data_IF_848309338003
#
_entry.id   IF_848309338003
#
_cell.length_a   1.000
_cell.length_b   1.000
_cell.length_c   1.000
_cell.angle_alpha   90.00
_cell.angle_beta   90.00
_cell.angle_gamma   90.00
#
_symmetry.space_group_name_H-M   'P 1'
#
loop_
_entity.id
_entity.type
_entity.pdbx_description
1 polymer ?
#
# COMPACT_ATOMS: atom_id res chain seq x y z
N UNK A 1 -12.62 -0.01 -18.64
CA UNK A 1 -13.00 0.85 -17.54
C UNK A 1 -12.67 0.21 -16.24
N UNK A 2 -13.09 0.29 -14.72
CA UNK A 2 -13.71 0.22 -13.51
C UNK A 2 -15.01 0.87 -12.60
N UNK A 3 -15.46 -0.24 -12.65
CA UNK A 3 -17.18 0.42 -12.50
C UNK A 3 -17.37 0.45 -11.13
N UNK A 4 -16.69 -1.00 -9.94
CA UNK A 4 -16.46 -1.21 -8.86
C UNK A 4 -14.80 -1.33 -7.89
N UNK A 5 -15.29 -0.75 -7.60
CA UNK A 5 -13.56 -0.06 -7.14
C UNK A 5 -13.51 -0.38 -5.10
N UNK A 6 -12.32 -1.40 -4.75
CA UNK A 6 -12.42 -1.22 -3.19
C UNK A 6 -10.90 -0.69 -2.84
N UNK A 7 -11.36 -0.07 -1.93
CA UNK A 7 -10.11 0.73 -1.38
C UNK A 7 -9.84 -0.02 0.39
N UNK A 8 -9.20 -0.36 0.27
CA UNK A 8 -8.56 -0.38 1.87
C UNK A 8 -8.25 1.02 2.66
N UNK A 9 -8.83 1.27 3.79
CA UNK A 9 -8.31 2.32 4.79
C UNK A 9 -8.56 3.58 4.02
N UNK A 10 -9.98 3.47 3.66
CA UNK A 10 -10.48 4.86 2.49
C UNK A 10 -11.54 6.00 3.70
N UNK A 11 -10.99 5.77 4.42
CA UNK A 11 -12.05 6.78 5.79
C UNK A 11 -10.82 7.76 6.11
N UNK A 12 -9.48 7.78 5.51
CA UNK A 12 -8.51 8.80 5.75
C UNK A 12 -7.62 9.06 4.54
N UNK A 13 -6.63 10.00 4.55
CA UNK A 13 -6.02 10.64 3.82
C UNK A 13 -5.95 9.74 2.26
N UNK A 14 -4.92 9.33 1.68
CA UNK A 14 -4.86 9.42 0.39
C UNK A 14 -5.93 8.10 -0.19
N UNK A 15 -6.40 7.00 0.79
CA UNK A 15 -7.18 5.92 0.52
C UNK A 15 -8.81 7.02 -0.01
N UNK A 16 -9.20 7.76 1.22
CA UNK A 16 -10.45 8.63 1.24
C UNK A 16 -10.15 9.77 -0.26
N UNK A 17 -9.09 10.15 -0.42
CA UNK A 17 -8.95 10.77 -1.80
C UNK A 17 -9.27 10.24 -3.05
N UNK A 18 -8.44 9.31 -2.87
CA UNK A 18 -9.16 8.41 -4.18
C UNK A 18 -9.78 7.67 -4.41
N UNK A 19 -10.60 7.36 -3.16
CA UNK A 19 -12.28 7.07 -3.40
C UNK A 19 -13.22 8.67 -3.98
N UNK A 20 -12.72 9.82 -3.70
CA UNK A 20 -13.25 10.92 -4.12
C UNK A 20 -13.43 11.27 -5.74
N UNK A 21 -12.14 10.62 -5.70
CA UNK A 21 -11.43 10.85 -7.34
C UNK A 21 -12.06 9.99 -8.22
N UNK A 22 -12.24 8.44 -7.62
CA UNK A 22 -12.77 7.52 -8.40
C UNK A 22 -14.01 7.42 -8.64
N UNK A 23 -15.10 8.60 -7.59
CA UNK A 23 -16.44 8.50 -7.68
C UNK A 23 -16.88 9.58 -8.50
N UNK A 24 -15.76 10.58 -9.07
CA UNK A 24 -16.36 11.35 -9.97
C UNK A 24 -16.20 10.96 -11.41
N UNK A 25 -15.19 9.94 -11.72
CA UNK A 25 -15.14 9.34 -12.92
C UNK A 25 -16.53 8.81 -13.73
N UNK A 26 -17.04 9.37 -14.62
CA UNK A 26 -18.24 8.99 -15.16
C UNK A 26 -18.49 7.07 -14.96
N UNK A 27 -17.31 6.37 -15.47
CA UNK A 27 -17.45 4.90 -15.73
C UNK A 27 -17.89 4.38 -14.39
N UNK A 28 -17.20 5.05 -13.35
CA UNK A 28 -17.46 4.20 -11.88
C UNK A 28 -18.97 4.45 -11.17
N UNK A 29 -19.40 2.95 -10.75
CA UNK A 29 -20.41 3.03 -10.28
C UNK A 29 -20.97 2.61 -8.45
N UNK A 30 -19.38 1.99 -8.23
CA UNK A 30 -19.17 1.86 -6.46
C UNK A 30 -18.13 1.75 -6.31
N UNK A 31 -18.39 3.18 -5.14
CA UNK A 31 -16.90 2.34 -4.03
C UNK A 31 -17.30 2.04 -2.93
N UNK A 32 -16.00 0.59 -2.67
CA UNK A 32 -16.42 0.22 -1.13
C UNK A 32 -15.10 0.49 -0.47
N UNK A 33 -15.45 1.18 0.76
CA UNK A 33 -14.70 1.71 1.43
C UNK A 33 -14.10 0.67 2.61
N UNK A 34 -13.40 -0.42 2.33
CA UNK A 34 -12.81 -1.10 3.27
C UNK A 34 -12.30 -0.61 4.34
N UNK A 35 -12.54 -0.70 5.97
CA UNK A 35 -12.22 0.27 7.15
C UNK A 35 -11.94 -0.31 8.10
N UNK A 36 -11.01 -0.44 9.17
CA UNK A 36 -11.29 -0.77 10.10
C UNK A 36 -12.39 -0.53 11.33
N UNK A 37 -12.74 0.67 11.36
CA UNK A 37 -13.70 1.30 12.17
C UNK A 37 -15.12 2.20 11.72
N UNK A 38 -16.22 1.66 11.93
CA UNK A 38 -17.97 2.03 11.81
C UNK A 38 -17.39 3.54 11.90
N UNK A 39 -17.50 4.25 12.87
CA UNK A 39 -17.83 5.41 12.82
C UNK A 39 -16.84 6.55 12.13
N UNK A 40 -15.66 5.91 12.01
CA UNK A 40 -14.50 6.60 11.12
C UNK A 40 -14.88 6.55 9.60
N UNK A 41 -15.64 5.25 9.35
CA UNK A 41 -15.75 5.11 7.69
C UNK A 41 -17.00 5.68 7.50
N UNK A 42 -18.36 5.40 8.47
CA UNK A 42 -19.40 6.48 7.80
C UNK A 42 -19.35 8.00 7.92
N UNK A 43 -18.38 8.75 8.80
CA UNK A 43 -18.26 9.74 8.82
C UNK A 43 -17.66 9.81 7.48
N UNK A 44 -16.71 9.38 7.07
CA UNK A 44 -15.78 9.25 5.84
C UNK A 44 -16.68 9.19 4.20
N UNK A 45 -17.58 8.27 4.38
CA UNK A 45 -18.61 8.26 3.42
C UNK A 45 -19.56 9.63 3.68
N UNK A 46 -20.00 9.92 4.30
CA UNK A 46 -21.23 11.42 4.97
C UNK A 46 -19.82 12.37 3.91
N UNK A 47 -19.11 12.62 3.88
CA UNK A 47 -18.16 13.62 3.46
C UNK A 47 -17.60 13.78 2.05
N UNK A 48 -17.76 12.30 1.60
CA UNK A 48 -17.80 12.00 0.28
C UNK A 48 -19.31 11.94 -0.48
N UNK A 49 -19.81 11.83 0.11
CA UNK A 49 -21.05 11.78 -0.50
C UNK A 49 -21.73 13.36 -0.85
N UNK A 50 -21.21 14.42 0.18
CA UNK A 50 -21.24 15.69 -0.18
C UNK A 50 -20.28 16.44 -0.46
N UNK A 51 -19.08 16.16 -1.04
CA UNK A 51 -17.82 16.60 -1.79
C UNK A 51 -18.37 16.22 -3.25
N UNK A 52 -18.83 15.13 -3.61
CA UNK A 52 -18.79 14.67 -4.86
C UNK A 52 -20.49 14.62 -5.51
N UNK A 53 -21.33 14.74 -4.53
CA UNK A 53 -22.93 14.56 -5.25
C UNK A 53 -23.39 13.45 -5.50
N UNK A 54 -22.42 12.42 -5.01
CA UNK A 54 -22.60 10.58 -5.43
C UNK A 54 -23.07 9.83 -4.10
N UNK A 55 -24.09 8.85 -4.24
CA UNK A 55 -24.45 7.75 -3.23
C UNK A 55 -23.99 6.83 -3.48
N UNK A 56 -22.74 6.28 -3.91
CA UNK A 56 -22.35 5.22 -4.51
C UNK A 56 -21.08 4.36 -3.74
N UNK A 57 -21.13 5.20 -2.32
CA UNK A 57 -20.01 4.75 -1.43
C UNK A 57 -20.79 3.30 -0.92
N UNK A 58 -20.46 2.59 -0.38
CA UNK A 58 -20.68 1.02 0.08
C UNK A 58 -19.44 1.14 1.07
N UNK A 59 -19.61 0.74 2.36
CA UNK A 59 -18.55 0.21 3.87
C UNK A 59 -19.18 -1.46 3.76
N UNK A 60 -17.13 -1.86 4.07
CA UNK A 60 -17.04 -3.14 4.46
C UNK A 60 -16.23 -3.16 6.05
N UNK A 61 -16.40 -3.00 6.93
CA UNK A 61 -15.72 -3.42 8.26
C UNK A 61 -14.74 -4.17 7.98
N UNK A 62 -13.34 -4.42 8.45
CA UNK A 62 -12.46 -5.06 8.73
C UNK A 62 -10.91 -4.82 9.08
N UNK A 63 -10.57 -5.22 9.45
CA UNK A 63 -8.89 -4.61 10.16
C UNK A 63 -8.20 -5.75 9.36
N UNK A 64 -7.30 -5.02 8.54
CA UNK A 64 -6.65 -6.01 7.81
C UNK A 64 -5.36 -6.69 8.55
N UNK A 65 -4.94 -6.76 9.62
CA UNK A 65 -3.93 -6.73 10.54
C UNK A 65 -4.48 -8.61 10.95
N UNK A 66 -5.98 -8.81 10.86
CA UNK A 66 -6.34 -9.78 11.13
C UNK A 66 -6.61 -10.42 9.91
N UNK A 67 -6.51 -11.89 10.26
CA UNK A 67 -7.04 -12.73 8.66
C UNK A 67 -8.58 -12.97 8.94
N UNK A 68 -8.65 -13.37 9.83
CA UNK A 68 -10.25 -13.60 10.30
C UNK A 68 -11.67 -12.53 9.69
N UNK A 69 -10.92 -11.58 10.29
CA UNK A 69 -11.44 -10.33 10.16
C UNK A 69 -11.84 -9.99 8.64
N UNK A 70 -10.59 -10.00 7.42
CA UNK A 70 -10.46 -10.03 6.50
C UNK A 70 -11.43 -11.00 5.68
N UNK A 71 -11.23 -12.74 6.20
CA UNK A 71 -12.12 -13.48 5.45
C UNK A 71 -13.50 -13.21 5.59
N UNK A 72 -13.75 -12.92 6.76
CA UNK A 72 -15.83 -12.70 6.87
C UNK A 72 -16.08 -11.50 6.23
N UNK A 73 -15.06 -10.66 6.33
CA UNK A 73 -15.49 -9.35 5.37
C UNK A 73 -15.73 -9.98 3.47
N UNK A 74 -14.69 -10.55 2.92
CA UNK A 74 -14.63 -11.21 1.66
C UNK A 74 -15.73 -11.92 1.60
N UNK A 75 -16.31 -12.81 2.69
CA UNK A 75 -17.79 -13.52 2.33
C UNK A 75 -19.43 -12.51 2.31
N UNK A 76 -18.91 -11.25 2.53
CA UNK A 76 -19.98 -10.40 2.75
C UNK A 76 -20.48 -9.55 0.95
N UNK A 77 -18.76 -10.28 0.58
CA UNK A 77 -18.54 -9.28 -1.19
C UNK A 77 -20.07 -10.61 -2.11
N UNK A 78 -20.98 -9.64 -2.43
CA UNK A 78 -21.61 -10.85 -3.50
C UNK A 78 -21.56 -10.56 -4.98
N UNK A 79 -20.85 -9.65 -5.05
CA UNK A 79 -20.63 -9.07 -6.70
C UNK A 79 -19.41 -9.08 -6.70
N UNK A 80 -19.01 -9.32 -8.30
CA UNK A 80 -17.48 -8.81 -8.63
C UNK A 80 -17.29 -7.59 -8.61
N UNK A 81 -15.83 -7.71 -8.27
CA UNK A 81 -15.20 -6.12 -7.74
C UNK A 81 -13.97 -5.84 -9.18
N UNK A 82 -14.13 -4.70 -9.91
CA UNK A 82 -13.41 -4.70 -11.01
C UNK A 82 -11.82 -4.20 -10.69
N UNK A 83 -11.43 -3.48 -9.70
CA UNK A 83 -10.33 -3.07 -9.03
C UNK A 83 -10.37 -3.38 -7.74
N UNK A 84 -9.31 -2.99 -6.81
CA UNK A 84 -8.66 -3.19 -5.49
C UNK A 84 -7.71 -2.15 -5.71
N UNK A 85 -7.31 -1.22 -4.40
CA UNK A 85 -6.54 -0.39 -3.95
C UNK A 85 -6.10 -0.66 -2.57
N UNK A 86 -5.05 -1.43 -2.12
CA UNK A 86 -4.79 -1.83 -1.32
C UNK A 86 -3.73 -1.13 -0.52
N UNK A 87 -4.53 0.07 -0.08
CA UNK A 87 -3.98 1.05 0.58
C UNK A 87 -3.90 1.52 2.06
N UNK A 88 -4.77 0.59 2.51
CA UNK A 88 -4.56 0.65 4.19
C UNK A 88 -2.95 -0.11 4.63
N UNK A 89 -2.21 0.67 5.56
CA UNK A 89 -1.24 0.67 6.37
C UNK A 89 -0.01 1.37 6.81
N UNK A 90 1.35 1.50 6.45
CA UNK A 90 2.21 2.84 7.16
C UNK A 90 3.20 2.34 8.15
N UNK A 91 3.65 3.06 8.53
CA UNK A 91 4.39 2.65 9.71
C UNK A 91 3.56 3.09 10.93
N UNK A 92 3.71 1.70 11.71
CA UNK A 92 3.24 1.37 13.12
C UNK A 92 3.91 2.11 13.86
N UNK A 93 3.63 2.72 15.36
CA UNK A 93 4.38 3.49 16.37
C UNK A 93 4.94 2.22 16.86
N UNK A 94 5.03 2.27 18.24
CA UNK A 94 5.89 1.70 19.59
C UNK A 94 5.30 0.10 19.44
N UNK A 95 3.87 -0.30 18.87
CA UNK A 95 3.71 -2.37 18.75
C UNK A 95 4.34 -2.60 17.79
N UNK A 96 5.03 -1.99 16.91
CA UNK A 96 5.43 -2.30 15.31
C UNK A 96 5.94 -4.14 15.54
N UNK A 97 7.08 -4.16 16.52
CA UNK A 97 7.72 -4.95 16.29
C UNK A 97 6.90 -6.19 17.21
N UNK A 98 5.65 -6.29 18.17
CA UNK A 98 5.58 -7.06 18.66
C UNK A 98 4.62 -8.10 17.52
N UNK A 99 4.66 -9.13 17.88
CA UNK A 99 4.08 -10.14 17.29
C UNK A 99 2.54 -10.55 17.28
N UNK A 100 1.82 -11.10 15.95
CA UNK A 100 0.95 -11.14 16.45
C UNK A 100 0.06 -12.52 15.97
N UNK A 101 -0.81 -12.51 16.16
CA UNK A 101 -1.58 -14.51 16.20
C UNK A 101 -1.10 -15.04 14.98
N UNK A 102 -0.92 -14.50 14.11
CA UNK A 102 -0.41 -15.00 12.79
C UNK A 102 1.00 -15.32 12.99
N UNK A 103 1.58 -14.76 13.61
CA UNK A 103 2.93 -15.06 13.45
C UNK A 103 4.07 -13.82 13.29
N UNK A 104 2.83 -13.03 12.27
CA UNK A 104 3.89 -11.95 11.73
C UNK A 104 3.82 -10.86 13.01
N UNK A 105 4.85 -9.98 12.71
CA UNK A 105 5.10 -8.68 13.22
C UNK A 105 3.93 -7.63 13.27
N UNK A 106 3.61 -6.65 13.88
CA UNK A 106 2.22 -6.15 13.72
C UNK A 106 2.58 -4.99 12.69
N UNK A 107 3.69 -4.85 12.43
CA UNK A 107 4.28 -3.57 11.06
C UNK A 107 3.89 -4.28 9.88
N UNK A 108 4.48 -5.74 9.49
CA UNK A 108 3.83 -6.55 8.86
C UNK A 108 2.91 -7.45 8.31
N UNK A 109 1.94 -7.33 9.59
CA UNK A 109 0.62 -7.74 9.22
C UNK A 109 0.22 -6.85 9.03
N UNK A 110 -0.09 -5.34 9.43
CA UNK A 110 -1.00 -3.90 8.70
C UNK A 110 -0.36 -3.85 7.24
N UNK A 111 0.51 -4.22 6.69
CA UNK A 111 0.91 -3.80 5.66
C UNK A 111 0.66 -5.01 4.50
N UNK A 112 0.86 -5.92 4.67
CA UNK A 112 1.03 -7.28 4.00
C UNK A 112 -0.52 -8.29 3.96
N UNK A 113 -0.74 -8.70 5.56
CA UNK A 113 -1.05 -10.20 5.59
C UNK A 113 -2.99 -9.97 5.15
N UNK A 114 -3.77 -8.75 5.88
CA UNK A 114 -5.12 -8.47 5.20
C UNK A 114 -5.11 -8.45 3.80
N UNK A 115 -3.75 -7.76 3.00
CA UNK A 115 -3.84 -7.23 1.65
C UNK A 115 -4.19 -8.71 0.60
N UNK A 116 -3.09 -9.83 1.36
CA UNK A 116 -2.56 -11.35 0.21
C UNK A 116 -3.84 -11.66 0.25
N UNK A 117 -4.35 -12.02 1.98
CA UNK A 117 -5.92 -12.49 2.46
C UNK A 117 -7.01 -12.41 1.47
N UNK A 118 -7.27 -10.90 1.37
CA UNK A 118 -7.95 -10.14 0.13
C UNK A 118 -8.41 -10.56 -1.35
N UNK A 119 -7.12 -10.40 -1.58
CA UNK A 119 -6.79 -10.18 -3.09
C UNK A 119 -7.18 -12.16 -3.39
N UNK A 120 -6.60 -12.66 -2.71
CA UNK A 120 -6.27 -14.25 -2.63
C UNK A 120 -7.60 -14.85 -2.71
N UNK A 121 -8.38 -14.56 -2.06
CA UNK A 121 -10.30 -15.19 -1.21
C UNK A 121 -11.00 -14.51 -2.45
N UNK A 122 -10.75 -13.54 -3.01
CA UNK A 122 -11.90 -12.88 -4.19
C UNK A 122 -10.76 -13.60 -5.27
N UNK A 123 -10.03 -13.63 -5.67
CA UNK A 123 -9.69 -14.30 -7.26
C UNK A 123 -9.97 -15.95 -6.90
N UNK A 124 -10.25 -16.27 -6.18
CA UNK A 124 -10.57 -17.85 -5.55
C UNK A 124 -11.81 -18.09 -5.92
N UNK A 125 -12.51 -16.86 -5.14
CA UNK A 125 -13.89 -16.62 -5.55
C UNK A 125 -14.92 -16.43 -6.60
N UNK A 126 -13.49 -16.04 -7.97
CA UNK A 126 -14.42 -15.37 -8.99
C UNK A 126 -15.04 -14.20 -9.14
N UNK A 127 -14.32 -13.18 -8.17
CA UNK A 127 -14.98 -11.68 -7.67
C UNK A 127 -13.99 -10.70 -7.96
N UNK A 128 -12.46 -11.04 -8.66
CA UNK A 128 -11.65 -10.11 -8.55
C UNK A 128 -11.45 -10.33 -10.30
N UNK A 129 -11.61 -8.94 -11.30
CA UNK A 129 -11.47 -8.63 -12.49
C UNK A 129 -10.66 -8.19 -13.69
N UNK A 130 -9.96 -7.32 -12.49
CA UNK A 130 -9.66 -6.57 -13.59
C UNK A 130 -7.88 -5.95 -12.69
N UNK A 131 -7.76 -5.49 -11.59
CA UNK A 131 -7.18 -4.70 -11.63
C UNK A 131 -6.49 -4.84 -10.32
N UNK A 132 -5.18 -5.09 -9.36
CA UNK A 132 -4.69 -4.70 -8.30
C UNK A 132 -4.04 -3.73 -8.17
N UNK A 133 -3.61 -2.70 -7.33
CA UNK A 133 -2.98 -1.54 -7.12
C UNK A 133 -2.15 -1.95 -5.52
N UNK A 134 -1.10 -1.92 -5.28
CA UNK A 134 -0.76 -1.74 -4.03
C UNK A 134 0.25 -0.33 -3.77
N UNK A 135 -0.13 0.04 -2.87
CA UNK A 135 0.13 1.08 -2.44
C UNK A 135 1.62 0.80 -2.03
N UNK A 136 3.04 0.69 -2.35
CA UNK A 136 4.06 0.82 -1.61
C UNK A 136 4.94 1.79 -1.27
N UNK A 137 5.98 1.93 -1.23
CA UNK A 137 6.93 3.59 -0.66
C UNK A 137 7.84 3.41 -1.08
N UNK A 138 8.75 4.67 -1.43
CA UNK A 138 9.84 5.22 -1.88
C UNK A 138 11.13 4.90 -1.29
N UNK A 139 11.14 4.10 0.60
CA UNK A 139 12.04 3.52 0.91
C UNK A 139 12.12 2.29 0.27
N UNK A 140 11.81 1.58 -0.31
CA UNK A 140 11.84 0.40 -1.55
C UNK A 140 13.45 0.68 -2.10
N UNK A 141 13.10 1.66 -3.43
CA UNK A 141 14.26 1.95 -4.08
C UNK A 141 15.38 3.10 -3.46
N UNK A 142 14.87 3.35 -1.78
CA UNK A 142 15.83 3.98 -1.19
C UNK A 142 15.35 5.68 -1.52
N UNK A 143 16.18 6.29 -0.79
CA UNK A 143 16.48 8.09 -1.65
C UNK A 143 17.34 8.56 -0.96
N UNK A 144 18.40 9.02 -2.00
CA UNK A 144 19.69 9.22 -1.84
C UNK A 144 20.07 10.40 -1.33
N UNK A 145 19.08 11.04 -1.96
CA UNK A 145 19.14 12.37 -1.13
C UNK A 145 19.02 12.52 0.60
N UNK A 146 17.93 11.59 1.18
CA UNK A 146 17.93 11.72 2.64
C UNK A 146 18.59 10.44 3.14
N UNK A 147 19.84 10.25 2.35
CA UNK A 147 20.75 8.94 2.92
C UNK A 147 20.13 7.32 2.74
N UNK A 148 18.57 7.69 2.36
CA UNK A 148 18.27 5.95 2.47
C UNK A 148 18.58 5.52 1.29
N UNK A 149 18.94 4.25 1.61
CA UNK A 149 19.56 3.43 0.31
C UNK A 149 18.38 2.25 0.40
N UNK A 150 18.56 1.66 -1.22
CA UNK A 150 17.76 0.78 -1.36
C UNK A 150 17.82 -0.28 -0.66
N UNK A 151 16.40 -0.52 -0.27
CA UNK A 151 16.34 -2.40 0.73
C UNK A 151 17.43 -3.33 -0.03
N UNK A 152 17.99 -4.07 0.55
CA UNK A 152 19.24 -5.00 0.22
C UNK A 152 18.95 -6.02 1.73
N UNK A 153 18.84 -7.23 0.20
CA UNK A 153 18.82 -8.42 1.58
C UNK A 153 19.73 -9.33 1.18
N UNK A 154 20.60 -10.55 1.87
CA UNK A 154 21.60 -10.62 1.87
C UNK A 154 21.95 -11.75 0.51
N UNK A 155 20.51 -12.79 0.77
CA UNK A 155 20.09 -13.43 -0.67
C UNK A 155 18.90 -13.55 -1.15
N UNK A 156 17.81 -12.99 -0.52
CA UNK A 156 16.45 -13.03 -0.86
C UNK A 156 15.82 -14.03 -0.45
N UNK A 157 16.21 -14.95 0.41
CA UNK A 157 15.68 -16.43 0.14
C UNK A 157 14.31 -16.68 1.33
N UNK A 158 13.39 -17.93 0.97
CA UNK A 158 12.40 -17.70 1.88
C UNK A 158 12.31 -17.34 3.34
N UNK A 159 13.36 -17.98 3.86
CA UNK A 159 13.63 -18.36 5.22
C UNK A 159 14.39 -16.41 5.90
N UNK A 160 15.33 -15.06 4.98
CA UNK A 160 15.11 -14.11 5.20
C UNK A 160 14.08 -13.22 4.89
N UNK A 161 12.99 -13.24 3.66
CA UNK A 161 11.49 -12.85 3.87
C UNK A 161 10.80 -13.26 5.39
N UNK A 162 11.04 -14.52 5.73
CA UNK A 162 9.99 -14.39 6.56
C UNK A 162 10.57 -14.21 7.93
N UNK A 163 12.31 -13.90 7.73
CA UNK A 163 12.57 -13.21 8.96
C UNK A 163 12.35 -11.82 9.25
N UNK A 164 12.36 -10.74 8.29
CA UNK A 164 11.46 -9.58 8.41
C UNK A 164 10.18 -9.56 8.20
N UNK A 165 9.21 -10.12 7.86
CA UNK A 165 7.83 -10.51 8.36
C UNK A 165 7.56 -10.85 9.96
N UNK A 166 8.32 -11.54 10.61
CA UNK A 166 8.16 -11.99 11.96
C UNK A 166 8.77 -10.59 12.79
N UNK A 167 10.16 -10.32 12.25
CA UNK A 167 11.04 -9.54 12.80
C UNK A 167 12.66 -9.82 13.64
N UNK A 168 12.61 -11.35 13.15
CA UNK A 168 13.67 -11.74 13.54
C UNK A 168 14.92 -11.38 13.09
N UNK A 169 15.24 -10.73 11.61
CA UNK A 169 15.83 -9.91 10.85
C UNK A 169 16.39 -8.76 11.37
N UNK A 170 15.76 -8.47 12.38
CA UNK A 170 16.34 -6.98 12.94
C UNK A 170 16.90 -7.28 14.19
N UNK A 171 17.13 -8.52 14.55
CA UNK A 171 17.74 -8.67 16.23
C UNK A 171 16.60 -7.73 17.03
N UNK A 172 17.29 -7.27 17.88
CA UNK A 172 17.44 -6.07 19.10
C UNK A 172 17.15 -5.05 18.82
N UNK A 173 17.29 -4.52 17.37
CA UNK A 173 17.49 -3.26 16.90
C UNK A 173 16.36 -3.32 15.89
N UNK A 174 15.01 -3.66 16.30
CA UNK A 174 14.20 -3.35 15.36
C UNK A 174 13.64 -1.85 15.39
N UNK A 175 13.97 -1.51 14.49
CA UNK A 175 13.69 -0.03 14.02
C UNK A 175 12.24 0.36 12.85
N UNK A 176 11.11 0.73 13.22
CA UNK A 176 10.06 0.24 12.63
C UNK A 176 10.50 1.12 11.38
N UNK A 177 11.21 2.43 11.40
CA UNK A 177 11.04 3.07 10.00
C UNK A 177 11.79 1.95 9.20
N UNK A 178 13.42 1.30 9.41
CA UNK A 178 13.80 0.69 8.55
C UNK A 178 13.10 -0.68 8.03
N UNK A 179 12.43 -1.07 9.89
CA UNK A 179 11.87 -2.37 8.95
C UNK A 179 10.42 -2.03 8.07
N UNK A 180 9.82 -0.95 8.12
CA UNK A 180 9.20 -0.48 6.88
C UNK A 180 9.26 -0.58 5.05
N UNK A 181 10.26 -0.39 4.94
CA UNK A 181 11.41 -0.04 4.07
C UNK A 181 11.39 -1.66 3.14
N UNK A 182 12.04 -2.95 4.52
CA UNK A 182 12.04 -4.07 4.38
C UNK A 182 10.60 -5.07 4.36
N UNK A 183 9.73 -4.31 4.43
CA UNK A 183 8.04 -4.96 4.91
C UNK A 183 7.64 -4.36 3.52
N UNK A 184 7.54 -3.28 3.17
CA UNK A 184 6.94 -2.93 1.41
C UNK A 184 7.96 -3.65 0.65
N UNK A 185 8.82 -3.62 0.52
CA UNK A 185 9.55 -4.79 -0.26
C UNK A 185 9.35 -6.35 -0.76
N UNK A 186 8.86 -6.48 0.83
CA UNK A 186 8.23 -8.08 0.50
C UNK A 186 7.12 -8.21 0.29
N UNK A 187 6.09 -6.93 -0.12
CA UNK A 187 4.92 -6.96 -0.58
C UNK A 187 4.66 -6.43 -1.87
N UNK A 188 5.96 -5.52 -1.88
CA UNK A 188 6.25 -5.22 -3.40
C UNK A 188 6.58 -6.73 -4.45
N UNK A 189 7.06 -7.32 -4.26
CA UNK A 189 7.80 -8.68 -4.67
C UNK A 189 6.64 -9.58 -4.68
N UNK A 190 6.00 -9.92 -3.63
CA UNK A 190 4.01 -10.68 -3.83
C UNK A 190 3.88 -9.85 -4.84
N UNK A 191 3.53 -8.83 -5.02
CA UNK A 191 2.68 -8.04 -6.02
C UNK A 191 3.39 -8.37 -7.68
N UNK A 192 4.82 -8.51 -7.97
CA UNK A 192 5.14 -8.74 -8.78
C UNK A 192 5.11 -10.01 -9.15
N UNK A 193 4.93 -10.91 -7.94
CA UNK A 193 4.82 -12.38 -8.53
C UNK A 193 3.28 -12.77 -9.11
N UNK A 194 2.30 -12.02 -8.45
CA UNK A 194 1.06 -12.10 -8.61
C UNK A 194 0.66 -11.80 -10.10
N UNK A 195 1.19 -10.86 -10.55
CA UNK A 195 1.41 -10.54 -11.96
C UNK A 195 1.66 -11.51 -13.08
N UNK A 196 2.89 -12.57 -12.85
CA UNK A 196 2.99 -13.54 -13.36
C UNK A 196 2.05 -14.68 -13.02
N UNK A 197 1.76 -14.89 -11.92
CA UNK A 197 1.10 -16.17 -11.69
C UNK A 197 -1.11 -15.71 -12.26
N UNK A 198 -1.56 -14.70 -12.52
CA UNK A 198 -2.53 -13.94 -12.71
C UNK A 198 -2.13 -13.19 -14.18
N UNK A 199 -2.11 -13.55 -15.49
CA UNK A 199 -1.91 -12.69 -16.58
C UNK A 199 -3.01 -11.97 -17.22
N UNK A 200 -4.29 -12.34 -16.72
CA UNK A 200 -5.60 -11.91 -16.90
C UNK A 200 -5.84 -10.60 -16.33
N UNK A 201 -5.27 -10.38 -14.66
CA UNK A 201 -5.39 -9.24 -13.87
C UNK A 201 -4.25 -8.42 -14.07
N UNK A 202 -4.15 -7.45 -14.12
CA UNK A 202 -3.29 -6.27 -13.93
C UNK A 202 -3.05 -5.84 -12.21
N UNK A 203 -1.61 -6.36 -11.88
CA UNK A 203 -1.04 -5.97 -10.76
C UNK A 203 -0.34 -5.21 -10.71
N UNK A 204 -0.23 -3.85 -9.97
CA UNK A 204 0.62 -2.60 -9.94
C UNK A 204 1.17 -2.44 -8.63
N UNK A 205 2.39 -2.53 -8.29
CA UNK A 205 2.90 -1.52 -7.10
C UNK A 205 3.23 -0.01 -7.09
N UNK A 206 2.83 0.89 -6.48
CA UNK A 206 3.02 2.16 -6.46
C UNK A 206 3.21 3.30 -5.63
N UNK A 207 4.18 4.02 -5.19
CA UNK A 207 4.22 4.63 -4.10
C UNK A 207 3.69 6.19 -4.31
N UNK A 208 2.96 6.67 -3.91
CA UNK A 208 2.21 7.76 -3.66
C UNK A 208 2.96 8.77 -3.61
N UNK A 209 4.31 9.06 -3.24
CA UNK A 209 5.55 9.77 -2.96
C UNK A 209 5.35 10.22 -1.20
N UNK A 210 6.18 11.60 -1.57
CA UNK A 210 5.81 11.89 -0.15
C UNK A 210 4.62 13.26 -0.03
N UNK A 211 3.31 12.82 0.21
CA UNK A 211 1.94 13.30 0.66
C UNK A 211 2.18 14.13 1.59
N UNK A 212 1.71 15.44 1.58
CA UNK A 212 0.78 16.00 2.40
C UNK A 212 -0.26 15.62 2.95
N UNK A 213 -0.84 15.94 3.99
CA UNK A 213 -1.84 15.60 5.10
C UNK A 213 -2.40 14.12 4.89
N UNK A 214 -1.58 13.20 4.98
CA UNK A 214 -1.37 12.07 5.09
C UNK A 214 -1.28 11.76 7.08
N UNK A 215 -1.91 11.06 7.88
CA UNK A 215 -1.50 10.40 8.93
C UNK A 215 0.18 9.59 9.59
N UNK A 216 0.82 10.22 8.17
CA UNK A 216 2.28 9.26 8.88
C UNK A 216 3.18 9.94 9.55
N UNK A 217 2.98 10.83 9.33
CA UNK A 217 4.00 12.39 10.88
C UNK A 217 3.08 11.79 12.11
N UNK A 218 2.23 11.17 12.49
CA UNK A 218 1.50 10.94 13.60
C UNK A 218 2.25 9.96 14.28
N UNK A 219 2.62 8.84 13.57
CA UNK A 219 3.32 7.80 13.91
C UNK A 219 5.02 7.63 14.25
N UNK A 220 5.68 8.81 14.58
CA UNK A 220 7.26 9.25 14.72
C UNK A 220 7.34 10.02 15.95
N UNK A 221 9.15 9.66 16.10
CA UNK A 221 8.79 10.18 17.60
C UNK A 221 8.42 11.70 17.58
N UNK A 222 8.00 12.52 18.84
CA UNK A 222 7.46 14.03 19.03
C UNK A 222 8.97 15.01 18.46
N UNK A 223 10.12 14.65 18.44
CA UNK A 223 11.03 15.02 17.71
C UNK A 223 11.12 15.04 16.65
N UNK A 224 10.73 14.49 15.85
CA UNK A 224 11.30 14.03 14.38
C UNK A 224 9.68 14.46 13.32
N UNK A 225 8.96 14.12 14.35
CA UNK A 225 7.82 14.87 14.13
C UNK A 225 7.33 16.26 13.77
N UNK A 226 8.18 17.06 14.96
CA UNK A 226 8.40 18.42 15.17
C UNK A 226 9.08 18.75 13.86
N UNK A 227 10.07 18.58 13.71
CA UNK A 227 11.02 18.53 12.71
C UNK A 227 10.63 18.51 11.34
N UNK A 228 9.83 17.62 10.97
CA UNK A 228 9.53 17.06 9.55
C UNK A 228 8.37 17.87 9.52
N UNK A 229 7.33 18.19 10.60
CA UNK A 229 6.10 18.72 10.15
C UNK A 229 6.38 20.52 10.18
N UNK A 230 7.31 20.65 10.92
CA UNK A 230 7.46 22.34 10.95
C UNK A 230 8.36 23.11 10.19
N UNK A 231 10.18 22.10 9.77
CA UNK A 231 10.72 22.94 9.15
C UNK A 231 11.04 22.14 7.87
N UNK A 232 11.24 20.82 7.14
CA UNK A 232 11.65 20.10 6.70
C UNK A 232 10.06 20.00 5.33
N UNK A 233 8.84 20.32 5.52
CA UNK A 233 8.09 20.03 5.16
C UNK A 233 7.76 21.11 4.48
N UNK A 234 7.24 22.64 5.37
CA UNK A 234 7.21 23.84 4.78
C UNK A 234 8.08 24.92 4.35
N UNK A 235 9.33 24.47 4.78
CA UNK A 235 10.73 25.30 4.38
C UNK A 235 11.51 24.22 3.27
N UNK A 236 11.90 23.66 3.81
CA UNK A 236 13.24 22.52 3.17
C UNK A 236 12.56 21.91 1.66
N UNK A 237 11.99 21.26 1.41
CA UNK A 237 11.22 20.29 0.87
C UNK A 237 10.75 21.23 -0.26
N UNK A 238 9.73 22.19 -0.22
CA UNK A 238 9.83 23.16 -1.20
C UNK A 238 10.98 23.66 -1.96
N UNK A 239 12.08 24.20 -1.11
CA UNK A 239 13.32 24.99 -1.85
C UNK A 239 14.05 24.05 -2.59
N UNK A 240 14.00 22.63 -1.95
CA UNK A 240 15.14 21.58 -2.83
C UNK A 240 14.03 21.11 -4.54
N UNK A 241 12.90 21.60 -4.45
CA UNK A 241 11.82 20.96 -5.04
C UNK A 241 11.41 19.27 -5.20
N UNK A 242 10.63 19.22 -5.98
CA UNK A 242 10.27 17.38 -6.00
C UNK A 242 10.78 16.94 -5.07
N UNK A 243 9.72 17.61 -4.09
CA UNK A 243 10.36 16.82 -2.61
C UNK A 243 8.68 16.31 -1.46
N UNK A 244 7.58 16.89 -1.92
CA UNK A 244 6.38 16.90 -1.33
C UNK A 244 5.16 16.87 -2.53
N UNK A 245 4.15 15.82 -2.46
CA UNK A 245 2.80 16.44 -2.90
C UNK A 245 2.09 16.71 -2.35
N UNK A 246 1.11 17.38 -2.72
CA UNK A 246 -0.73 17.61 -2.85
C UNK A 246 -1.17 16.04 -2.50
N UNK A 247 -2.04 16.17 -1.46
CA UNK A 247 -3.20 14.56 -1.22
C UNK A 247 -3.41 14.06 -2.09
N UNK A 248 -4.45 14.85 -3.13
CA UNK A 248 -4.62 15.25 -4.74
C UNK A 248 -4.02 14.85 -5.73
N UNK A 249 -2.55 14.63 -5.96
CA UNK A 249 -1.30 14.18 -7.00
C UNK A 249 -1.10 13.20 -6.10
N UNK A 250 -0.85 12.67 -5.10
CA UNK A 250 -0.64 11.76 -4.35
C UNK A 250 -1.93 10.66 -4.87
N UNK A 251 -3.06 10.68 -4.41
CA UNK A 251 -4.00 9.77 -4.53
C UNK A 251 -4.39 9.62 -6.27
N UNK A 252 -4.03 11.18 -7.15
CA UNK A 252 -4.02 10.71 -8.02
C UNK A 252 -3.02 9.60 -8.83
N UNK A 253 -2.13 9.25 -8.53
CA UNK A 253 -1.39 8.16 -8.74
C UNK A 253 -2.19 6.80 -8.39
N UNK A 254 -2.53 6.63 -7.25
CA UNK A 254 -3.42 5.46 -7.01
C UNK A 254 -4.46 5.06 -8.55
N UNK A 255 -5.42 5.71 -8.29
CA UNK A 255 -6.57 6.15 -9.34
C UNK A 255 -5.52 5.85 -10.51
N UNK A 256 -5.17 6.52 -10.92
CA UNK A 256 -4.52 6.16 -12.46
C UNK A 256 -3.65 4.78 -12.67
N UNK A 257 -3.00 4.28 -11.24
CA UNK A 257 -2.27 3.01 -11.27
C UNK A 257 -3.14 1.69 -11.77
N UNK A 258 -4.32 1.81 -11.65
CA UNK A 258 -5.36 0.85 -11.85
C UNK A 258 -6.65 1.11 -12.92
N UNK A 259 -6.03 2.42 -13.45
CA UNK A 259 -7.35 2.64 -14.49
C UNK A 259 -6.55 2.93 -15.94
N UNK A 260 -5.16 3.88 -15.96
CA UNK A 260 -4.46 4.30 -16.79
C UNK A 260 -3.61 2.85 -17.41
N UNK A 261 -3.80 2.56 -18.93
CA UNK A 261 -3.02 1.84 -19.42
C UNK A 261 -1.39 2.12 -19.39
N UNK A 262 -1.05 2.98 -19.22
CA UNK A 262 0.45 3.72 -19.31
C UNK A 262 1.00 2.65 -18.20
N UNK A 263 0.68 2.20 -17.00
CA UNK A 263 0.67 1.68 -15.41
C UNK A 263 0.67 0.36 -16.48
N UNK A 264 1.81 -0.60 -16.51
CA UNK A 264 1.77 -1.71 -16.82
C UNK A 264 1.84 -2.48 -15.90
N UNK A 265 1.25 -4.24 -15.63
CA UNK A 265 1.05 -5.24 -14.60
C UNK A 265 2.84 -5.55 -14.57
N UNK A 266 3.03 -6.02 -13.32
CA UNK A 266 4.28 -6.53 -13.02
C UNK A 266 5.50 -5.53 -12.88
N UNK A 267 4.95 -3.87 -12.87
CA UNK A 267 5.37 -3.04 -12.50
C UNK A 267 5.81 -2.49 -11.28
N UNK A 268 6.64 -1.74 -10.36
CA UNK A 268 6.74 -0.69 -9.22
C UNK A 268 6.97 0.41 -9.97
N UNK A 269 6.36 1.49 -9.31
CA UNK A 269 6.23 2.72 -10.02
C UNK A 269 6.52 3.06 -8.25
N UNK A 270 7.60 4.21 -8.37
CA UNK A 270 7.60 5.53 -7.73
C UNK A 270 8.05 6.80 -8.25
N UNK A 271 8.42 7.54 -7.24
CA UNK A 271 9.07 9.08 -7.86
C UNK A 271 10.38 8.48 -8.76
N UNK A 272 11.14 9.83 -9.62
CA UNK A 272 12.18 9.62 -10.08
C UNK A 272 13.46 9.34 -9.27
N UNK A 273 14.54 8.65 -10.04
CA UNK A 273 15.55 8.50 -8.68
C UNK A 273 16.18 10.26 -8.39
N UNK A 274 16.30 9.74 -6.60
CA UNK A 274 16.59 11.11 -5.99
C UNK A 274 15.46 12.43 -5.84
N UNK A 275 14.35 11.61 -6.05
CA UNK A 275 13.39 12.58 -5.66
C UNK A 275 12.16 11.57 -5.15
N UNK A 276 11.17 12.58 -4.02
CA UNK A 276 10.07 11.97 -3.77
C UNK A 276 8.89 12.68 -3.87
N UNK A 277 8.46 13.57 -4.92
CA UNK A 277 7.45 13.50 -5.74
C UNK A 277 7.74 13.38 -6.99
N UNK A 278 6.34 14.00 -8.22
CA UNK A 278 7.03 14.08 -9.45
C UNK A 278 6.27 13.09 -10.47
N UNK A 279 6.57 12.50 -11.63
CA UNK A 279 6.13 11.56 -12.11
C UNK A 279 6.63 10.19 -11.62
N UNK A 280 5.75 9.31 -11.75
CA UNK A 280 5.97 7.97 -11.49
C UNK A 280 6.51 7.12 -12.74
N UNK A 281 7.72 6.30 -12.34
CA UNK A 281 8.54 6.12 -13.02
C UNK A 281 8.51 4.35 -12.74
N UNK A 282 9.13 3.75 -13.57
CA UNK A 282 9.69 1.92 -13.72
C UNK A 282 10.94 1.89 -13.20
N UNK A 283 10.45 1.58 -11.39
CA UNK A 283 12.00 1.55 -10.73
C UNK A 283 12.73 0.18 -10.73
N UNK A 284 12.50 -0.88 -11.85
CA UNK A 284 13.17 -1.76 -12.52
C UNK A 284 14.31 -1.22 -13.36
N UNK A 285 14.59 -0.30 -13.69
CA UNK A 285 15.47 0.60 -14.42
C UNK A 285 16.60 0.78 -13.22
N UNK A 286 16.32 1.06 -11.98
CA UNK A 286 17.50 1.92 -11.19
C UNK A 286 17.50 0.69 -9.95
N UNK A 287 16.68 -0.10 -10.42
CA UNK A 287 16.74 -1.36 -8.50
C UNK A 287 16.18 -2.48 -9.43
N UNK A 288 17.71 -3.49 -9.48
CA UNK A 288 17.62 -4.87 -10.90
C UNK A 288 16.55 -5.71 -10.02
N UNK A 289 16.88 -5.85 -8.28
CA UNK A 289 16.28 -6.89 -7.98
C UNK A 289 14.58 -6.94 -7.97
N UNK A 290 14.36 -6.09 -8.25
CA UNK A 290 12.69 -5.97 -9.27
C UNK A 290 12.50 -7.04 -9.91
N UNK A 291 13.52 -7.39 -11.02
CA UNK A 291 12.88 -8.53 -12.31
C UNK A 291 13.67 -9.58 -11.60
N UNK A 292 14.16 -9.86 -10.85
CA UNK A 292 14.57 -10.87 -9.76
C UNK A 292 13.48 -12.31 -9.63
N UNK A 293 12.70 -12.95 -10.54
CA UNK A 293 11.76 -14.03 -10.28
C UNK A 293 11.69 -15.22 -9.17
N UNK A 294 13.11 -14.92 -8.89
CA UNK A 294 13.37 -16.02 -7.54
C UNK A 294 13.06 -15.28 -6.14
N UNK A 295 13.37 -13.72 -6.39
CA UNK A 295 13.51 -13.45 -5.44
C UNK A 295 11.44 -13.00 -5.03
N UNK A 296 11.22 -12.44 -5.97
CA UNK A 296 9.57 -12.35 -6.12
C UNK A 296 8.81 -13.57 -5.53
N UNK A 297 9.38 -14.65 -6.36
CA UNK A 297 8.66 -16.23 -5.37
C UNK A 297 9.12 -16.52 -4.49
N UNK A 298 10.53 -16.10 -3.71
CA UNK A 298 10.33 -16.33 -2.00
C UNK A 298 9.78 -15.41 -1.51
N UNK A 299 9.71 -14.26 -1.66
CA UNK A 299 8.79 -13.30 -1.02
C UNK A 299 7.27 -13.71 -0.71
N UNK A 300 6.57 -14.33 -2.09
CA UNK A 300 5.22 -15.25 -2.02
C UNK A 300 5.02 -16.04 -1.28
N UNK A 301 6.10 -17.05 -0.97
CA UNK A 301 6.44 -18.39 -0.16
C UNK A 301 6.54 -18.18 1.13
N UNK A 302 7.60 -16.75 1.55
CA UNK A 302 7.69 -15.89 3.10
C UNK A 302 6.06 -15.89 3.77
N UNK A 303 5.53 -15.03 2.73
CA UNK A 303 4.29 -14.49 3.04
C UNK A 303 3.38 -15.97 3.22
N UNK A 304 3.13 -16.89 2.99
CA UNK A 304 2.31 -17.85 2.65
C UNK A 304 2.54 -18.60 4.20
N UNK A 305 3.85 -18.45 4.58
CA UNK A 305 4.28 -19.67 5.78
C UNK A 305 3.32 -18.27 6.87
N UNK A 306 2.94 -17.37 7.02
CA UNK A 306 1.88 -16.84 7.78
C UNK A 306 0.39 -16.47 7.56
N UNK A 307 0.15 -17.32 6.58
CA UNK A 307 -1.64 -17.44 5.79
C UNK A 307 -1.85 -18.71 6.11
N UNK A 308 -2.07 -18.89 7.52
CA UNK A 308 -3.56 -20.18 7.21
C UNK A 308 -4.94 -19.94 7.35
#
# INVERSE_FOLDING_TARGET
>A
MNQSILITGANIGIGKEAARQLALKKETKKVILFCRNQSKAEAAKKDLEEKTGKKMFEIIIADVSDANSVRKAVETIKEPIDAIILNAGGVVGKTAGNVTPSGMNVLAATNILGHVILVEELIKRDKLKKAVLLASAEAVPGVKLLGMKPVSMKISSVDEFAAVLDGSYFGDKFEAIEAYGYVKYAATMWMLSMARKYPDIKFVAMSPGNTKGTGAPDNLPPAMKFMLTYFMMPIVFPLIGGMVHTLEVGAKRFVDGVSDERYKSGIFYASKEGKLSGDAVDQSTFYTDLKNTSFQDNADRAIHRFIK
#
